data_IF_257855085070
#
_entry.id   IF_257855085070
#
_cell.length_a   1.000
_cell.length_b   1.000
_cell.length_c   1.000
_cell.angle_alpha   90.00
_cell.angle_beta   90.00
_cell.angle_gamma   90.00
#
_symmetry.space_group_name_H-M   'P 1'
#
loop_
_entity.id
_entity.type
_entity.pdbx_description
1 polymer ?
#
# COMPACT_ATOMS: atom_id res chain seq x y z
N UNK A 1 1.63 -21.71 -14.17
CA UNK A 1 2.50 -21.22 -13.62
C UNK A 1 1.92 -19.49 -12.94
N UNK A 2 1.16 -18.87 -14.63
CA UNK A 2 0.32 -18.40 -14.08
C UNK A 2 -0.59 -18.06 -13.10
N UNK A 3 -1.32 -19.07 -12.27
CA UNK A 3 -1.85 -19.12 -10.98
C UNK A 3 -1.13 -18.87 -10.12
N UNK A 4 -0.62 -19.43 -9.85
CA UNK A 4 0.21 -19.57 -8.69
C UNK A 4 1.13 -17.79 -8.71
N UNK A 5 1.57 -17.36 -9.61
CA UNK A 5 2.21 -16.00 -9.60
C UNK A 5 0.87 -15.18 -9.32
N UNK A 6 -0.26 -15.01 -9.41
CA UNK A 6 -1.15 -14.36 -9.65
C UNK A 6 -2.02 -14.37 -7.77
N UNK A 7 -1.75 -15.56 -7.48
CA UNK A 7 -2.18 -15.89 -6.10
C UNK A 7 -1.04 -15.12 -5.20
N UNK A 8 0.47 -15.58 -5.59
CA UNK A 8 1.43 -14.74 -5.04
C UNK A 8 1.94 -13.43 -4.59
N UNK A 9 1.52 -12.97 -6.05
CA UNK A 9 1.43 -11.04 -5.84
C UNK A 9 -0.07 -11.27 -5.49
N UNK A 10 -0.95 -10.99 -5.44
CA UNK A 10 -2.19 -10.58 -4.43
C UNK A 10 -2.28 -10.64 -2.99
N UNK A 11 -1.22 -12.17 -2.99
CA UNK A 11 -1.19 -12.23 -1.07
C UNK A 11 -0.11 -11.03 -0.95
N UNK A 12 1.30 -10.53 -1.92
CA UNK A 12 1.91 -9.89 -1.64
C UNK A 12 1.32 -8.02 -1.60
N UNK A 13 0.67 -7.84 -2.32
CA UNK A 13 -0.13 -7.13 -2.18
C UNK A 13 -1.40 -6.44 -0.97
N UNK A 14 -1.91 -7.57 -0.05
CA UNK A 14 -2.55 -7.60 1.00
C UNK A 14 -1.83 -7.55 1.99
N UNK A 15 -0.48 -8.19 2.09
CA UNK A 15 0.53 -7.57 3.08
C UNK A 15 1.53 -6.37 3.20
N UNK A 16 1.32 -6.04 2.20
CA UNK A 16 1.83 -4.22 1.79
C UNK A 16 1.13 -4.05 2.61
N UNK A 17 -0.28 -3.84 2.35
CA UNK A 17 -1.00 -2.98 2.81
C UNK A 17 -1.63 -2.92 4.20
N UNK A 18 -1.46 -4.34 4.51
CA UNK A 18 -1.54 -4.44 6.29
C UNK A 18 -0.44 -4.01 6.89
N UNK A 19 0.95 -4.26 6.45
CA UNK A 19 1.56 -3.28 7.02
C UNK A 19 2.13 -1.98 8.05
N UNK A 20 0.50 -1.39 6.72
CA UNK A 20 0.83 0.20 7.37
C UNK A 20 -0.12 -0.01 8.43
N UNK A 21 -0.59 -1.04 9.02
CA UNK A 21 -1.17 -1.08 10.44
C UNK A 21 -0.16 -1.28 11.58
N UNK A 22 1.25 -1.40 11.02
CA UNK A 22 2.12 -1.16 12.14
C UNK A 22 2.64 -0.05 12.80
N UNK A 23 1.68 1.37 12.05
CA UNK A 23 0.89 2.66 13.02
C UNK A 23 0.36 2.88 13.42
N UNK A 24 -0.51 1.55 13.94
CA UNK A 24 -1.37 1.59 15.72
C UNK A 24 -0.35 1.18 16.53
N UNK A 25 1.01 -0.10 16.22
CA UNK A 25 1.38 -0.63 17.34
C UNK A 25 2.05 0.13 18.18
N UNK A 26 1.96 0.38 19.58
CA UNK A 26 3.11 1.08 19.89
C UNK A 26 4.41 0.82 20.29
N UNK A 27 4.97 2.02 19.95
CA UNK A 27 6.76 1.73 19.59
C UNK A 27 7.40 1.29 21.20
N UNK A 28 6.67 1.08 21.94
CA UNK A 28 7.28 0.91 23.46
C UNK A 28 7.91 -0.54 23.58
N UNK A 29 8.33 -1.30 22.49
CA UNK A 29 8.89 -2.33 22.49
C UNK A 29 9.92 -2.19 22.21
N UNK A 30 10.44 -1.03 21.20
CA UNK A 30 11.73 -1.13 20.07
C UNK A 30 12.39 0.40 19.62
N UNK A 31 12.56 0.89 19.97
CA UNK A 31 13.54 2.16 19.54
C UNK A 31 13.70 2.35 18.26
N UNK A 32 14.21 1.19 17.25
CA UNK A 32 14.04 1.07 15.94
C UNK A 32 12.95 0.86 15.33
N UNK A 33 11.65 0.64 15.92
CA UNK A 33 10.50 0.80 15.20
C UNK A 33 10.29 2.28 14.84
N UNK A 34 10.24 2.40 13.37
CA UNK A 34 9.74 2.98 12.48
C UNK A 34 8.58 3.71 12.31
N UNK A 35 7.24 3.20 12.96
CA UNK A 35 5.77 3.66 12.21
C UNK A 35 5.47 4.22 13.40
N UNK A 36 5.61 5.57 13.56
CA UNK A 36 4.96 6.29 14.18
C UNK A 36 3.95 7.79 14.15
N UNK A 37 3.22 8.20 15.01
CA UNK A 37 2.05 8.80 14.60
C UNK A 37 2.56 10.11 15.34
N UNK A 38 3.44 10.02 16.32
CA UNK A 38 3.49 11.34 17.03
C UNK A 38 4.68 11.95 16.79
N UNK A 39 4.83 12.40 15.69
CA UNK A 39 5.66 13.13 14.89
C UNK A 39 5.15 12.83 13.05
N UNK A 40 4.99 14.33 12.67
CA UNK A 40 4.35 14.59 11.54
C UNK A 40 5.06 16.05 10.93
N UNK A 41 5.71 16.31 9.99
CA UNK A 41 6.21 17.21 9.29
C UNK A 41 4.70 18.13 8.62
N UNK A 42 3.74 17.60 8.18
CA UNK A 42 2.59 18.11 7.31
C UNK A 42 1.44 18.12 8.43
N UNK A 43 1.18 17.29 9.10
CA UNK A 43 0.09 17.89 10.48
C UNK A 43 0.23 18.21 11.42
N UNK A 44 -0.75 19.22 12.08
CA UNK A 44 -0.62 19.33 13.26
C UNK A 44 -1.26 18.57 14.02
N UNK A 45 -0.95 18.19 15.46
CA UNK A 45 -1.05 17.27 16.34
C UNK A 45 -2.60 16.50 16.76
N UNK A 46 -3.10 17.90 16.76
CA UNK A 46 -4.50 17.09 16.44
C UNK A 46 -4.94 16.70 15.57
N UNK A 47 -4.66 16.30 14.65
CA UNK A 47 -5.14 15.80 13.21
C UNK A 47 -4.64 14.57 13.35
N UNK A 48 -3.37 14.52 13.76
CA UNK A 48 -1.81 13.00 13.42
C UNK A 48 -3.27 11.81 13.34
N UNK A 49 -3.77 11.39 14.46
CA UNK A 49 -4.36 10.38 14.04
C UNK A 49 -5.60 9.94 13.71
N UNK A 50 -6.45 11.20 13.95
CA UNK A 50 -7.67 10.93 12.52
C UNK A 50 -7.09 11.02 11.31
N UNK A 51 -5.91 11.35 11.15
CA UNK A 51 -5.76 11.35 9.33
C UNK A 51 -5.25 10.09 9.33
N UNK A 52 -4.44 9.94 10.04
CA UNK A 52 -3.75 8.51 10.30
C UNK A 52 -4.28 7.35 10.05
N UNK A 53 -5.34 7.27 10.81
CA UNK A 53 -6.86 6.48 10.50
C UNK A 53 -7.57 6.30 9.67
N UNK A 54 -7.79 7.16 9.31
CA UNK A 54 -8.50 7.14 7.78
C UNK A 54 -7.58 6.63 6.62
N UNK A 55 -6.22 7.72 6.47
CA UNK A 55 -5.48 7.27 5.69
C UNK A 55 -5.14 5.51 5.67
N UNK A 56 -4.62 4.91 7.22
CA UNK A 56 -4.30 3.28 6.57
C UNK A 56 -5.54 2.79 6.19
N UNK A 57 -6.57 2.98 6.98
CA UNK A 57 -7.97 2.16 6.43
C UNK A 57 -8.07 2.13 4.75
N UNK A 58 -7.66 3.55 4.17
CA UNK A 58 -7.64 3.63 2.32
C UNK A 58 -6.59 3.01 2.27
N UNK A 59 -5.55 2.82 2.73
CA UNK A 59 -4.70 2.01 1.85
C UNK A 59 -4.90 0.62 2.35
N UNK A 60 -5.24 -0.32 3.61
CA UNK A 60 -5.81 -1.92 3.29
C UNK A 60 -6.50 -2.07 2.91
N UNK A 61 -7.58 -0.61 2.47
CA UNK A 61 -9.15 -1.58 1.56
C UNK A 61 -8.66 -1.04 0.12
N UNK A 62 -7.50 -0.08 -0.53
CA UNK A 62 -7.12 -0.09 -1.73
C UNK A 62 -6.53 -1.23 -2.19
N UNK A 63 -5.30 -1.32 -1.14
CA UNK A 63 -4.46 -2.61 -2.02
C UNK A 63 -5.03 -4.11 -1.47
N UNK A 64 -6.28 -4.21 -0.65
CA UNK A 64 -7.09 -5.45 -0.51
C UNK A 64 -7.97 -5.66 -2.14
N UNK A 65 -8.36 -4.51 -2.69
CA UNK A 65 -8.75 -4.21 -3.99
C UNK A 65 -8.56 -4.31 -5.20
N UNK A 66 -7.03 -3.97 -5.28
CA UNK A 66 -6.09 -3.96 -6.61
C UNK A 66 -5.85 -5.47 -5.95
N UNK A 67 -5.31 -6.45 -4.50
CA UNK A 67 -5.63 -8.19 -4.86
C UNK A 67 -6.48 -8.85 -5.32
N UNK A 68 -7.78 -8.55 -5.19
CA UNK A 68 -9.45 -8.84 -5.79
C UNK A 68 -9.53 -8.65 -6.88
N UNK A 69 -8.86 -7.36 -7.72
CA UNK A 69 -8.89 -7.02 -9.10
C UNK A 69 -7.82 -8.43 -10.07
N UNK A 70 -6.51 -8.31 -9.24
CA UNK A 70 -5.52 -9.01 -9.65
C UNK A 70 -6.11 -10.56 -9.70
N UNK A 71 -6.99 -11.03 -9.08
CA UNK A 71 -7.36 -12.66 -8.54
C UNK A 71 -8.72 -12.30 -9.70
N UNK A 72 -8.92 -11.58 -10.95
CA UNK A 72 -10.36 -11.43 -11.31
C UNK A 72 -11.73 -11.50 -11.06
N UNK A 73 -11.71 -11.11 -9.27
CA UNK A 73 -12.87 -10.62 -9.02
C UNK A 73 -13.67 -10.20 -10.20
N UNK A 74 -15.06 -10.52 -10.02
CA UNK A 74 -16.46 -9.81 -11.08
C UNK A 74 -16.77 -8.62 -10.75
N UNK A 75 -16.24 -7.58 -11.33
CA UNK A 75 -16.56 -5.92 -11.08
C UNK A 75 -15.15 -5.50 -10.55
N UNK A 76 -14.80 -5.99 -10.43
CA UNK A 76 -12.85 -5.31 -10.05
C UNK A 76 -11.70 -5.81 -10.99
N UNK A 77 -12.09 -6.85 -11.17
CA UNK A 77 -10.80 -7.53 -12.82
C UNK A 77 -10.32 -6.55 -13.85
N UNK A 78 -11.11 -5.70 -14.69
CA UNK A 78 -11.54 -4.49 -15.36
C UNK A 78 -10.34 -3.44 -14.45
N UNK A 79 -10.22 -3.00 -12.99
CA UNK A 79 -9.95 -1.95 -12.47
C UNK A 79 -8.76 -2.06 -11.70
N UNK A 80 -7.40 -3.37 -11.98
CA UNK A 80 -6.49 -3.25 -11.30
C UNK A 80 -5.35 -2.53 -11.65
N UNK A 81 -4.88 -1.53 -12.55
CA UNK A 81 -4.27 -0.50 -12.99
C UNK A 81 -4.65 0.70 -12.44
N UNK A 82 -5.91 1.33 -12.42
CA UNK A 82 -6.45 2.51 -11.71
C UNK A 82 -6.09 2.50 -10.48
N UNK A 83 -7.03 1.31 -9.40
CA UNK A 83 -7.00 0.89 -8.09
C UNK A 83 -5.68 0.62 -7.58
N UNK A 84 -4.67 0.15 -8.36
CA UNK A 84 -3.34 0.05 -7.66
C UNK A 84 -2.25 1.17 -7.47
N UNK A 85 -2.42 2.11 -8.46
CA UNK A 85 -2.17 3.38 -8.56
C UNK A 85 -2.87 4.35 -7.22
N UNK A 86 -4.39 4.07 -7.10
CA UNK A 86 -4.84 4.68 -5.48
C UNK A 86 -4.07 4.19 -4.81
N UNK A 87 -3.61 2.91 -4.77
CA UNK A 87 -3.25 1.96 -3.18
C UNK A 87 -1.53 2.82 -3.60
N UNK A 88 -0.56 3.09 -4.05
CA UNK A 88 0.48 2.96 -3.91
C UNK A 88 0.20 4.56 -3.63
N UNK A 89 -0.58 5.15 -4.13
CA UNK A 89 -0.79 7.13 -3.78
C UNK A 89 -0.81 6.80 -2.59
N UNK A 90 -2.06 6.62 -1.79
CA UNK A 90 -2.42 6.69 -1.07
C UNK A 90 -1.21 5.95 -0.18
N UNK A 91 -0.51 5.13 0.31
CA UNK A 91 0.96 4.26 0.39
C UNK A 91 1.65 5.58 0.95
N UNK A 92 2.05 5.78 -0.38
CA UNK A 92 2.77 7.04 -0.39
C UNK A 92 2.27 8.62 0.49
N UNK A 93 1.46 8.78 0.09
CA UNK A 93 0.78 9.84 1.10
C UNK A 93 1.00 9.62 2.43
N UNK A 94 0.54 8.31 3.05
CA UNK A 94 0.39 7.73 4.58
C UNK A 94 2.29 8.29 4.90
N UNK A 95 2.79 7.59 4.33
CA UNK A 95 4.09 7.44 4.46
C UNK A 95 4.98 8.89 4.25
N UNK A 96 4.85 9.69 3.22
CA UNK A 96 5.60 11.21 3.29
C UNK A 96 4.55 12.00 4.50
N UNK A 97 3.48 11.88 5.36
CA UNK A 97 2.59 12.24 6.30
C UNK A 97 3.51 12.17 7.08
N UNK A 98 4.56 11.02 7.66
CA UNK A 98 4.52 10.44 9.01
C UNK A 98 6.14 9.75 8.57
N UNK A 99 7.01 10.53 7.81
CA UNK A 99 7.88 10.12 7.28
C UNK A 99 8.99 9.97 8.40
N UNK A 100 9.76 8.64 7.83
CA UNK A 100 11.00 8.28 8.33
C UNK A 100 11.39 7.37 7.50
N UNK A 101 13.13 7.46 7.38
CA UNK A 101 14.12 6.98 6.52
C UNK A 101 13.50 5.37 5.90
N UNK A 102 13.89 5.47 7.21
CA UNK A 102 13.71 3.60 7.60
C UNK A 102 12.72 2.72 6.65
N UNK A 103 11.51 3.69 6.27
CA UNK A 103 10.50 3.33 5.78
C UNK A 103 10.83 3.36 3.79
N UNK A 104 11.79 3.59 3.31
CA UNK A 104 11.87 4.00 2.13
C UNK A 104 11.84 2.81 0.90
N UNK A 105 12.03 1.47 1.88
CA UNK A 105 11.29 0.19 0.88
C UNK A 105 10.28 0.33 0.55
N UNK A 106 9.40 1.08 1.69
CA UNK A 106 8.11 0.98 0.97
C UNK A 106 7.28 1.85 0.25
N UNK A 107 8.06 2.92 0.19
CA UNK A 107 7.66 3.97 -0.39
C UNK A 107 8.63 3.07 -2.52
N UNK A 108 9.42 2.74 -2.24
CA UNK A 108 10.28 1.77 -3.39
C UNK A 108 8.73 1.29 -3.97
N UNK A 109 8.73 0.07 -3.05
CA UNK A 109 7.38 -1.11 -3.56
C UNK A 109 6.14 -0.25 -4.25
N UNK A 110 5.83 0.77 -3.60
CA UNK A 110 4.71 1.64 -3.92
C UNK A 110 5.13 1.96 -5.52
N UNK A 111 5.70 2.89 -5.55
CA UNK A 111 6.40 3.57 -6.50
C UNK A 111 6.40 2.55 -7.81
N UNK A 112 7.10 1.46 -7.54
CA UNK A 112 7.20 0.44 -8.40
C UNK A 112 5.96 -0.46 -8.83
N UNK A 113 4.52 -0.57 -7.82
CA UNK A 113 3.30 -1.01 -8.08
C UNK A 113 2.98 0.37 -9.47
N UNK A 114 2.78 1.20 -8.82
CA UNK A 114 2.45 2.64 -9.51
C UNK A 114 3.12 1.94 -10.88
N UNK A 115 4.69 2.10 -10.77
CA UNK A 115 5.22 2.30 -12.53
C UNK A 115 5.00 0.75 -13.61
N UNK A 116 4.79 -0.24 -12.76
CA UNK A 116 4.22 -1.23 -13.53
C UNK A 116 2.12 -1.16 -13.75
N UNK A 117 1.25 -0.54 -12.86
CA UNK A 117 0.70 -0.28 -13.39
C UNK A 117 0.11 0.44 -14.33
N UNK A 118 0.99 1.74 -14.68
CA UNK A 118 0.93 2.89 -15.58
C UNK A 118 1.70 1.72 -16.79
N UNK A 119 2.50 1.43 -17.11
CA UNK A 119 3.48 1.06 -18.15
C UNK A 119 2.81 -0.23 -18.80
N UNK A 120 2.30 -1.06 -17.87
CA UNK A 120 1.57 -2.32 -18.18
C UNK A 120 2.77 -3.03 -19.12
N UNK A 121 3.51 -3.47 -18.95
CA UNK A 121 4.58 -4.33 -19.76
C UNK A 121 4.49 -5.38 -19.92
N UNK A 122 4.47 -5.67 -21.32
CA UNK A 122 3.87 -7.04 -22.15
C UNK A 122 4.16 -8.55 -21.43
N UNK A 123 5.14 -8.50 -20.45
CA UNK A 123 5.32 -9.83 -19.59
C UNK A 123 4.02 -9.90 -18.42
N UNK A 124 4.14 -8.64 -17.98
CA UNK A 124 2.71 -8.52 -17.00
C UNK A 124 0.73 -9.05 -17.39
N UNK A 125 0.65 -9.27 -18.99
CA UNK A 125 -0.29 -8.99 -19.40
C UNK A 125 -0.81 -10.75 -19.43
N UNK A 126 0.07 -11.77 -18.94
CA UNK A 126 -0.50 -12.96 -18.72
C UNK A 126 -0.94 -13.06 -16.81
N UNK A 127 -0.48 -12.23 -16.49
CA UNK A 127 -0.58 -11.99 -15.46
C UNK A 127 -2.08 -11.40 -14.64
N UNK A 128 -2.29 -10.48 -15.72
CA UNK A 128 -3.51 -9.21 -15.41
C UNK A 128 -4.77 -10.26 -15.85
N UNK A 129 -6.09 -9.75 -15.03
CA UNK A 129 -7.55 -10.16 -15.44
C UNK A 129 -7.79 -9.83 -16.95
#
# INVERSE_FOLDING_TARGET
MTTLVRVVLGTLLIAHGLVHLLFVVPAAADPAYPFALERSWLLPEAARRPVAGVLMGAVVLAFVASALALWGVPGLAGGWSPITIVAGGLSIGLLVAFWDIRLWIGVAISVALIVLAVLRPAWLDPVLP
#
